data_IF_683741119552
#
_entry.id   IF_683741119552
#
_cell.length_a   1.000
_cell.length_b   1.000
_cell.length_c   1.000
_cell.angle_alpha   90.00
_cell.angle_beta   90.00
_cell.angle_gamma   90.00
#
_symmetry.space_group_name_H-M   'P 1'
#
loop_
_entity.id
_entity.type
_entity.pdbx_description
1 polymer ?
#
# COMPACT_ATOMS: atom_id res chain seq x y z
N UNK A 1 -19.90 -17.68 -7.74
CA UNK A 1 -20.30 -16.72 -8.64
C UNK A 1 -18.93 -16.43 -9.00
N UNK A 2 -18.64 -16.47 -10.72
CA UNK A 2 -17.43 -15.96 -11.37
C UNK A 2 -17.03 -14.70 -11.38
N UNK A 3 -17.99 -13.69 -11.01
CA UNK A 3 -17.37 -12.14 -10.91
C UNK A 3 -17.15 -11.75 -9.38
N UNK A 4 -17.48 -12.16 -8.50
CA UNK A 4 -17.20 -12.02 -7.43
C UNK A 4 -15.49 -12.95 -6.81
N UNK A 5 -14.96 -13.96 -7.77
CA UNK A 5 -14.13 -14.46 -7.37
C UNK A 5 -13.11 -13.89 -8.17
N UNK A 6 -13.29 -12.98 -9.00
CA UNK A 6 -12.51 -12.26 -10.05
C UNK A 6 -12.04 -10.95 -9.77
N UNK A 7 -13.32 -10.64 -8.68
CA UNK A 7 -13.13 -9.47 -8.05
C UNK A 7 -12.16 -9.73 -7.08
N UNK A 8 -12.47 -10.67 -6.12
CA UNK A 8 -11.80 -11.02 -5.07
C UNK A 8 -10.43 -11.23 -5.30
N UNK A 9 -9.95 -12.10 -6.39
CA UNK A 9 -8.50 -12.30 -7.08
C UNK A 9 -7.86 -11.07 -7.26
N UNK A 10 -8.53 -10.11 -8.01
CA UNK A 10 -8.08 -8.56 -8.11
C UNK A 10 -8.09 -7.90 -7.04
N UNK A 11 -8.74 -7.63 -6.38
CA UNK A 11 -8.62 -7.42 -4.68
C UNK A 11 -7.31 -8.04 -3.83
N UNK A 12 -6.83 -9.16 -3.76
CA UNK A 12 -5.95 -9.50 -3.18
C UNK A 12 -4.62 -9.29 -4.43
N UNK A 13 -4.61 -9.44 -5.18
CA UNK A 13 -3.66 -8.97 -5.88
C UNK A 13 -2.92 -7.74 -5.63
N UNK A 14 -4.07 -6.15 -5.54
CA UNK A 14 -3.83 -5.25 -5.12
C UNK A 14 -3.36 -5.17 -3.97
N UNK A 15 -3.63 -5.57 -2.82
CA UNK A 15 -3.26 -5.70 -1.14
C UNK A 15 -1.69 -6.14 -1.74
N UNK A 16 -1.50 -7.20 -2.18
CA UNK A 16 -0.13 -7.68 -2.31
C UNK A 16 1.00 -6.20 -2.80
N UNK A 17 0.74 -5.85 -4.00
CA UNK A 17 0.91 -4.82 -4.73
C UNK A 17 1.43 -3.87 -3.15
N UNK A 18 0.53 -3.01 -2.52
CA UNK A 18 0.36 -2.25 -1.85
C UNK A 18 1.92 -2.79 -0.67
N UNK A 19 1.41 -4.21 -0.29
CA UNK A 19 2.65 -4.93 0.44
C UNK A 19 3.96 -4.51 0.12
N UNK A 20 4.09 -4.82 -1.28
CA UNK A 20 5.28 -4.90 -1.99
C UNK A 20 6.27 -3.62 -1.69
N UNK A 21 5.58 -2.02 -1.76
CA UNK A 21 5.57 -0.68 -2.48
C UNK A 21 5.93 -0.80 -0.80
N UNK A 22 5.47 -0.75 0.01
CA UNK A 22 5.78 -0.79 1.60
C UNK A 22 7.24 -1.31 1.87
N UNK A 23 7.31 -2.32 1.48
CA UNK A 23 8.65 -3.33 1.58
C UNK A 23 9.46 -2.57 0.76
N UNK A 24 9.44 -2.41 -0.16
CA UNK A 24 10.54 -1.62 -1.11
C UNK A 24 10.81 -0.26 -0.22
N UNK A 25 9.71 0.26 -0.02
CA UNK A 25 9.70 1.76 0.75
C UNK A 25 10.56 1.57 1.51
N UNK A 26 10.69 0.75 2.68
CA UNK A 26 11.56 0.67 4.02
C UNK A 26 12.78 0.40 3.22
N UNK A 27 13.19 -0.12 2.14
CA UNK A 27 14.85 -0.37 1.84
C UNK A 27 15.42 0.53 1.14
N UNK A 28 15.36 1.52 0.63
CA UNK A 28 15.23 2.90 -0.20
C UNK A 28 15.57 3.74 0.40
N UNK A 29 15.02 4.11 1.57
CA UNK A 29 14.45 5.30 2.29
C UNK A 29 14.84 4.99 3.96
N UNK A 30 15.77 6.01 4.34
CA UNK A 30 15.83 6.05 5.67
C UNK A 30 15.20 6.14 6.99
N UNK A 31 13.81 6.74 6.46
CA UNK A 31 12.55 6.72 7.58
C UNK A 31 12.05 5.64 7.16
N UNK A 32 11.53 4.74 8.22
CA UNK A 32 10.71 3.76 8.24
C UNK A 32 9.15 3.58 7.81
N UNK A 33 8.41 3.41 6.85
CA UNK A 33 7.12 3.39 7.10
C UNK A 33 6.56 2.76 7.57
N UNK A 34 5.53 3.44 8.62
CA UNK A 34 4.75 2.48 9.50
C UNK A 34 3.32 2.50 9.01
N UNK A 35 3.04 1.73 8.50
CA UNK A 35 1.69 1.06 8.57
C UNK A 35 0.59 1.15 9.76
N UNK A 36 -0.33 1.64 10.04
CA UNK A 36 -1.46 1.94 10.99
C UNK A 36 -1.93 0.00 11.38
N UNK A 37 -2.16 -0.40 10.24
CA UNK A 37 -3.19 -1.41 10.08
C UNK A 37 -1.97 -2.62 9.23
N UNK A 38 -1.71 -3.90 9.79
CA UNK A 38 -0.81 -4.93 8.51
C UNK A 38 -1.79 -5.39 7.95
N UNK A 39 -0.76 -5.38 6.87
CA UNK A 39 -1.01 -6.23 5.61
C UNK A 39 -0.54 -7.88 5.77
N UNK A 40 -1.52 -8.70 5.04
CA UNK A 40 -1.18 -10.69 5.96
C UNK A 40 -2.06 -11.23 4.87
N UNK A 41 -1.63 -11.34 3.40
CA UNK A 41 -1.97 -12.07 2.68
C UNK A 41 -3.58 -11.30 1.51
N UNK A 42 -4.42 -11.79 2.01
CA UNK A 42 -6.15 -10.89 1.25
C UNK A 42 -6.66 -9.78 2.64
N UNK A 43 -5.72 -10.00 4.05
CA UNK A 43 -6.49 -9.35 5.13
C UNK A 43 -5.34 -7.90 5.27
N UNK A 44 -6.09 -6.96 5.88
CA UNK A 44 -5.78 -5.52 6.73
C UNK A 44 -6.24 -5.27 7.61
N UNK A 45 -5.33 -5.74 8.75
CA UNK A 45 -5.23 -5.00 10.26
C UNK A 45 -6.78 -6.43 10.37
N UNK A 46 -6.20 -7.68 9.84
CA UNK A 46 -7.25 -8.87 10.32
C UNK A 46 -8.40 -9.03 9.57
N UNK A 47 -8.80 -7.90 9.08
CA UNK A 47 -10.21 -8.44 8.42
C UNK A 47 -9.71 -8.44 6.41
N UNK A 48 -10.47 -9.41 5.78
CA UNK A 48 -10.03 -9.57 4.49
C UNK A 48 -10.82 -8.95 4.05
N UNK A 49 -10.41 -8.31 2.48
CA UNK A 49 -10.41 -7.89 1.42
C UNK A 49 -11.77 -8.68 0.48
N UNK A 50 -11.66 -9.84 0.96
CA UNK A 50 -12.42 -10.17 -0.22
C UNK A 50 -13.85 -10.24 0.17
N UNK A 51 -14.59 -10.55 -1.11
CA UNK A 51 -16.15 -10.46 -0.92
C UNK A 51 -17.15 -12.07 -0.71
N UNK A 52 -16.31 -12.73 -1.11
CA UNK A 52 -16.83 -14.37 -0.95
C UNK A 52 -16.47 -14.92 0.52
N UNK A 53 -17.62 -15.08 1.32
CA UNK A 53 -17.67 -15.80 2.71
C UNK A 53 -17.73 -14.70 3.50
N UNK A 54 -17.16 -12.93 3.26
CA UNK A 54 -17.11 -12.20 4.28
C UNK A 54 -18.65 -12.14 4.78
N UNK A 55 -18.82 -10.35 5.99
CA UNK A 55 -19.59 -9.68 6.09
C UNK A 55 -19.55 -8.55 5.87
N UNK A 56 -20.41 -7.43 5.33
CA UNK A 56 -20.19 -6.67 4.81
C UNK A 56 -19.59 -5.59 5.26
N UNK A 57 -20.00 -5.51 6.89
CA UNK A 57 -19.51 -4.91 7.82
C UNK A 57 -17.38 -4.91 7.91
N UNK A 58 -17.72 -6.29 8.60
CA UNK A 58 -15.93 -6.45 8.21
C UNK A 58 -14.80 -6.15 7.15
N UNK A 59 -16.34 -6.60 5.96
CA UNK A 59 -15.28 -6.18 4.71
C UNK A 59 -15.37 -4.97 4.42
N UNK A 60 -16.07 -4.36 4.45
CA UNK A 60 -16.47 -2.01 4.59
C UNK A 60 -15.12 -2.09 5.87
N UNK A 61 -14.83 -2.62 7.04
CA UNK A 61 -14.02 -2.47 7.65
C UNK A 61 -12.23 -2.39 6.89
N UNK A 62 -12.28 -3.56 6.47
CA UNK A 62 -11.06 -3.69 5.58
C UNK A 62 -10.69 -3.05 4.61
N UNK A 63 -11.66 -2.48 3.82
CA UNK A 63 -11.65 -1.23 3.30
C UNK A 63 -11.00 0.11 3.50
N UNK A 64 -11.25 0.66 4.73
CA UNK A 64 -11.18 1.77 5.39
C UNK A 64 -9.74 1.74 5.74
N UNK A 65 -9.35 0.47 6.31
CA UNK A 65 -7.93 0.04 6.82
C UNK A 65 -7.47 0.33 5.50
N UNK A 66 -7.35 -0.63 4.28
CA UNK A 66 -6.72 -0.22 3.46
C UNK A 66 -6.69 1.17 2.71
N UNK A 67 -7.48 1.65 2.57
CA UNK A 67 -7.87 3.58 2.36
C UNK A 67 -7.08 4.30 3.79
N UNK A 68 -6.77 4.17 4.37
CA UNK A 68 -6.21 4.79 5.44
C UNK A 68 -4.46 4.27 5.49
N UNK A 69 -3.99 3.11 5.13
CA UNK A 69 -2.65 3.02 4.73
C UNK A 69 -2.46 3.22 3.34
N UNK A 70 -2.90 3.43 2.71
CA UNK A 70 -2.85 4.37 1.22
C UNK A 70 -2.51 5.90 1.58
N UNK A 71 -3.67 6.32 2.38
CA UNK A 71 -3.29 7.86 3.04
C UNK A 71 -1.96 7.73 3.53
N UNK A 72 -1.01 6.69 4.24
CA UNK A 72 -0.44 6.64 5.28
C UNK A 72 0.55 6.71 4.08
N UNK A 73 0.87 5.97 3.62
CA UNK A 73 2.06 5.68 2.32
C UNK A 73 1.98 6.72 1.31
N UNK A 74 0.51 7.24 0.80
CA UNK A 74 1.30 8.64 0.41
C UNK A 74 1.99 9.55 0.88
N UNK A 75 1.42 10.26 2.29
CA UNK A 75 2.09 11.03 2.86
C UNK A 75 3.76 10.91 2.79
N UNK A 76 4.11 9.54 3.23
CA UNK A 76 5.16 8.67 3.44
C UNK A 76 6.03 9.16 2.05
N UNK A 77 5.48 9.37 0.79
CA UNK A 77 5.92 8.95 -0.46
C UNK A 77 6.32 10.89 -0.62
N UNK A 78 5.60 11.99 -0.17
CA UNK A 78 5.44 13.05 -0.24
C UNK A 78 6.30 13.94 0.90
N UNK A 79 6.85 13.07 1.74
CA UNK A 79 7.45 13.94 2.75
C UNK A 79 9.22 13.70 2.13
N UNK A 80 9.50 13.02 1.28
CA UNK A 80 10.66 13.34 1.04
C UNK A 80 10.99 13.69 -0.46
N UNK A 81 11.68 14.83 -0.87
CA UNK A 81 12.37 15.60 -1.99
C UNK A 81 12.87 14.07 -2.60
N UNK A 82 12.26 14.12 -4.31
CA UNK A 82 13.27 13.15 -5.09
C UNK A 82 14.49 13.38 -4.77
N UNK A 83 15.69 12.89 -5.24
CA UNK A 83 17.01 13.17 -4.81
C UNK A 83 17.11 13.90 -6.31
N UNK A 84 17.47 15.54 -6.39
CA UNK A 84 17.56 16.05 -7.15
C UNK A 84 18.96 15.74 -8.09
N UNK A 85 19.17 14.66 -8.76
CA UNK A 85 20.39 14.46 -9.65
C UNK A 85 20.24 15.86 -10.35
N UNK A 86 20.47 16.85 -9.88
CA UNK A 86 21.56 17.93 -11.18
C UNK A 86 22.41 17.72 -11.65
N UNK A 87 22.50 17.07 -13.21
CA UNK A 87 23.72 16.88 -13.36
C UNK A 87 24.64 18.20 -14.14
N UNK A 88 24.61 19.33 -13.55
CA UNK A 88 25.14 19.96 -14.05
C UNK A 88 25.78 21.33 -13.18
N UNK A 89 25.88 21.01 -11.98
CA UNK A 89 27.16 21.31 -11.14
C UNK A 89 28.47 20.92 -11.71
N UNK A 90 28.88 21.18 -12.68
CA UNK A 90 30.47 20.81 -13.25
C UNK A 90 30.73 22.10 -14.47
N UNK A 91 31.68 22.89 -13.90
CA UNK A 91 32.38 23.90 -15.43
C UNK A 91 31.59 24.67 -15.62
N UNK A 92 31.90 25.83 -14.88
CA UNK A 92 33.17 27.12 -15.41
C UNK A 92 33.65 27.69 -14.42
N UNK A 93 35.21 28.04 -14.28
CA UNK A 93 36.15 28.42 -13.72
C UNK A 93 36.09 30.04 -14.46
#
# INVERSE_FOLDING_TARGET
MPLIARFDAGMCAYVNVVQEVCTFSERFRSQPLRLPFSIEGDKVGGFSVALQFNQEERWTKAMKYLLTNLKWLMAYIESEPLPTTSPLASDDG
#
